data_IF_888806934104
#
_entry.id   IF_888806934104
#
_cell.length_a   1.000
_cell.length_b   1.000
_cell.length_c   1.000
_cell.angle_alpha   90.00
_cell.angle_beta   90.00
_cell.angle_gamma   90.00
#
_symmetry.space_group_name_H-M   'P 1'
#
loop_
_entity.id
_entity.type
_entity.pdbx_description
1 polymer ?
#
# COMPACT_ATOMS: atom_id res chain seq x y z
N UNK A 1 -21.31 -7.10 14.95
CA UNK A 1 -20.99 -7.37 16.40
C UNK A 1 -20.56 -8.76 16.95
N UNK A 2 -19.27 -9.06 17.33
CA UNK A 2 -19.20 -10.05 17.94
C UNK A 2 -17.85 -9.92 19.22
N UNK A 3 -18.13 -11.04 20.22
CA UNK A 3 -17.38 -11.28 21.24
C UNK A 3 -18.33 -10.70 22.67
N UNK A 4 -17.74 -10.47 24.03
CA UNK A 4 -18.38 -9.79 24.93
C UNK A 4 -18.73 -8.48 24.70
N UNK A 5 -20.49 -8.06 24.94
CA UNK A 5 -20.67 -6.95 24.46
C UNK A 5 -21.88 -6.30 25.42
N UNK A 6 -22.01 -4.71 25.37
CA UNK A 6 -23.85 -4.79 25.88
C UNK A 6 -23.57 -3.62 24.12
N UNK A 7 -25.24 -3.92 23.71
CA UNK A 7 -25.41 -2.93 22.80
C UNK A 7 -26.06 -2.14 22.74
N UNK A 8 -26.73 -0.97 22.11
CA UNK A 8 -28.01 -0.83 22.16
C UNK A 8 -28.84 -0.84 20.96
N UNK A 9 -29.92 -0.66 20.83
CA UNK A 9 -31.14 -1.02 19.51
C UNK A 9 -30.43 -0.57 18.45
N UNK A 10 -30.25 0.77 18.24
CA UNK A 10 -29.77 1.63 17.07
C UNK A 10 -28.49 1.61 16.77
N UNK A 11 -27.51 0.45 17.53
CA UNK A 11 -26.36 -0.04 17.07
C UNK A 11 -25.36 0.87 17.61
N UNK A 12 -25.70 2.45 18.05
CA UNK A 12 -24.86 3.60 18.44
C UNK A 12 -24.04 3.52 19.63
N UNK A 13 -24.59 2.94 20.21
CA UNK A 13 -24.04 2.14 22.00
C UNK A 13 -23.72 0.91 21.61
N UNK A 14 -22.04 0.82 21.29
CA UNK A 14 -21.22 -0.31 21.34
C UNK A 14 -20.27 -0.26 22.62
N UNK A 15 -20.55 -0.78 23.78
CA UNK A 15 -19.94 -1.25 25.24
C UNK A 15 -19.23 -2.36 25.11
N UNK A 16 -17.83 -2.73 25.30
CA UNK A 16 -17.15 -4.12 25.47
C UNK A 16 -18.01 -4.32 27.27
N UNK A 17 -18.14 -5.74 27.88
CA UNK A 17 -18.02 -5.65 28.93
C UNK A 17 -17.43 -7.08 29.52
N UNK A 18 -17.06 -7.81 30.14
CA UNK A 18 -16.22 -8.39 30.87
C UNK A 18 -16.21 -10.06 30.12
N UNK A 19 -15.20 -10.47 29.14
CA UNK A 19 -15.42 -11.41 28.73
C UNK A 19 -15.38 -13.06 29.50
N UNK A 20 -15.19 -14.07 28.48
CA UNK A 20 -15.68 -15.28 29.37
C UNK A 20 -13.91 -15.79 29.40
N UNK A 21 -13.82 -17.00 30.31
CA UNK A 21 -12.64 -17.59 30.61
C UNK A 21 -12.75 -18.36 28.96
N UNK A 22 -11.89 -18.76 28.69
CA UNK A 22 -11.42 -19.47 27.41
C UNK A 22 -12.17 -18.91 26.00
N UNK A 23 -11.99 -17.63 26.16
CA UNK A 23 -12.41 -16.61 24.56
C UNK A 23 -11.52 -17.24 23.30
N UNK A 24 -12.32 -17.55 21.96
CA UNK A 24 -11.84 -18.05 20.83
C UNK A 24 -10.85 -17.04 20.25
N UNK A 25 -9.69 -17.59 19.98
CA UNK A 25 -8.77 -16.68 18.88
C UNK A 25 -9.05 -15.64 18.00
N UNK A 26 -10.32 -16.22 17.31
CA UNK A 26 -11.19 -15.14 16.61
C UNK A 26 -12.42 -15.19 16.53
N UNK A 27 -13.40 -13.84 17.14
CA UNK A 27 -14.89 -13.92 17.16
C UNK A 27 -15.69 -14.26 15.79
N UNK A 28 -14.95 -14.10 14.57
CA UNK A 28 -15.36 -13.66 13.04
C UNK A 28 -14.21 -14.47 12.62
N UNK A 29 -14.51 -15.29 11.76
CA UNK A 29 -13.33 -16.05 10.53
C UNK A 29 -14.63 -16.01 9.39
N UNK A 30 -14.47 -15.55 8.50
CA UNK A 30 -14.69 -14.92 6.79
C UNK A 30 -15.15 -16.12 5.95
N UNK A 31 -14.16 -17.05 6.43
CA UNK A 31 -13.58 -18.30 5.21
C UNK A 31 -15.03 -19.29 5.82
N UNK A 32 -15.03 -19.35 7.20
CA UNK A 32 -16.55 -20.47 7.39
C UNK A 32 -17.82 -19.45 6.83
N UNK A 33 -17.89 -18.04 6.75
CA UNK A 33 -19.27 -17.58 6.08
C UNK A 33 -19.20 -17.29 4.84
N UNK A 34 -17.90 -18.18 4.07
CA UNK A 34 -17.74 -18.02 2.54
C UNK A 34 -17.32 -16.33 2.01
N UNK A 35 -18.33 -15.67 2.59
CA UNK A 35 -17.87 -14.43 1.92
C UNK A 35 -18.71 -13.10 2.17
N UNK A 36 -18.77 -11.67 2.34
CA UNK A 36 -19.60 -11.03 3.01
C UNK A 36 -19.41 -9.15 2.27
N UNK A 37 -20.60 -9.78 1.19
CA UNK A 37 -21.31 -8.70 0.64
C UNK A 37 -22.53 -7.58 0.95
N UNK A 38 -22.13 -6.72 1.05
CA UNK A 38 -23.31 -5.34 0.90
C UNK A 38 -23.02 -4.00 0.53
N UNK A 39 -24.10 -3.29 0.62
CA UNK A 39 -23.27 -1.89 0.42
C UNK A 39 -22.56 -1.37 1.64
N UNK A 40 -22.85 -1.08 2.86
CA UNK A 40 -22.05 -1.27 3.69
C UNK A 40 -21.70 -2.30 4.58
N UNK A 41 -20.59 -2.24 5.10
CA UNK A 41 -19.86 -3.19 6.40
C UNK A 41 -19.47 -2.40 7.21
N UNK A 42 -20.10 -2.89 8.60
CA UNK A 42 -19.93 -2.71 10.05
C UNK A 42 -19.35 -3.96 10.67
N UNK A 43 -17.76 -4.04 10.70
CA UNK A 43 -17.47 -5.07 12.42
C UNK A 43 -17.06 -4.55 12.99
N UNK A 44 -17.45 -5.17 14.15
CA UNK A 44 -16.97 -4.48 15.87
C UNK A 44 -16.42 -5.88 16.55
N UNK A 45 -15.52 -6.42 17.15
CA UNK A 45 -14.44 -6.87 18.07
C UNK A 45 -13.89 -7.15 19.29
N UNK A 46 -14.46 -6.54 20.50
CA UNK A 46 -14.04 -5.46 21.26
C UNK A 46 -14.09 -6.40 22.76
N UNK A 47 -13.70 -7.77 22.68
CA UNK A 47 -13.19 -8.48 23.16
C UNK A 47 -11.88 -8.44 23.58
N UNK A 48 -11.04 -8.38 24.81
CA UNK A 48 -9.68 -8.06 24.58
C UNK A 48 -8.93 -9.18 24.58
N UNK A 49 -7.97 -9.09 23.31
CA UNK A 49 -7.01 -10.60 22.32
C UNK A 49 -7.90 -11.02 21.43
N UNK A 50 -8.87 -10.49 21.50
CA UNK A 50 -9.53 -11.56 20.49
C UNK A 50 -9.88 -11.06 18.67
N UNK A 51 -9.30 -11.84 18.08
CA UNK A 51 -8.86 -11.35 17.04
C UNK A 51 -10.24 -11.53 16.07
N UNK A 52 -10.31 -10.89 14.62
CA UNK A 52 -10.83 -10.85 13.45
C UNK A 52 -10.27 -11.65 12.09
N UNK A 53 -10.42 -12.59 11.52
CA UNK A 53 -10.23 -13.36 10.43
C UNK A 53 -10.80 -13.17 9.02
N UNK A 54 -10.40 -12.59 8.07
CA UNK A 54 -10.56 -12.49 6.86
C UNK A 54 -9.42 -13.33 6.25
N UNK A 55 -9.84 -14.75 5.50
CA UNK A 55 -9.10 -16.04 4.49
C UNK A 55 -10.49 -16.16 3.68
N UNK A 56 -11.63 -15.14 3.50
CA UNK A 56 -12.75 -15.29 2.38
C UNK A 56 -12.56 -14.03 1.68
N UNK A 57 -13.86 -13.49 0.81
CA UNK A 57 -14.00 -11.99 0.62
C UNK A 57 -15.02 -10.97 1.81
N UNK A 58 -14.55 -10.08 2.07
CA UNK A 58 -15.28 -8.42 2.42
C UNK A 58 -15.50 -8.07 1.32
N UNK A 59 -16.71 -7.40 0.79
CA UNK A 59 -16.81 -6.47 -0.36
C UNK A 59 -17.72 -5.62 -0.07
N UNK A 60 -17.95 -4.57 -0.38
CA UNK A 60 -18.40 -3.22 0.14
C UNK A 60 -19.53 -2.93 -1.47
N UNK A 61 -19.54 -3.51 -2.57
CA UNK A 61 -19.66 -3.46 -4.01
C UNK A 61 -20.33 -4.08 -4.83
N UNK A 62 -21.46 -3.86 -5.31
CA UNK A 62 -22.09 -4.89 -6.46
C UNK A 62 -21.93 -4.55 -7.49
N UNK A 63 -20.84 -5.50 -8.62
CA UNK A 63 -20.77 -4.78 -9.65
C UNK A 63 -19.10 -5.12 -10.31
N UNK A 64 -19.14 -5.64 -11.30
CA UNK A 64 -17.49 -5.76 -11.85
C UNK A 64 -16.70 -5.09 -12.13
N UNK A 65 -16.90 -3.35 -11.54
CA UNK A 65 -15.77 -2.35 -11.35
C UNK A 65 -16.35 -1.52 -10.42
N UNK A 66 -16.61 -1.87 -9.20
CA UNK A 66 -15.95 -2.09 -8.03
C UNK A 66 -15.29 -0.52 -7.61
N UNK A 67 -14.36 0.25 -8.71
CA UNK A 67 -13.35 1.26 -8.61
C UNK A 67 -13.99 2.70 -9.14
N UNK A 68 -15.34 2.74 -10.41
CA UNK A 68 -15.71 3.93 -10.76
C UNK A 68 -16.79 4.33 -9.67
N UNK A 69 -17.35 4.16 -8.24
CA UNK A 69 -18.27 4.80 -7.56
C UNK A 69 -18.04 5.40 -6.12
N UNK A 70 -17.31 6.43 -7.03
CA UNK A 70 -17.17 7.53 -5.78
C UNK A 70 -18.02 9.04 -5.23
N UNK A 71 -19.28 8.29 -5.98
CA UNK A 71 -20.49 8.68 -5.53
C UNK A 71 -21.08 9.15 -4.14
N UNK A 72 -22.35 9.52 -3.94
CA UNK A 72 -22.43 10.29 -2.58
C UNK A 72 -23.36 8.25 -2.46
N UNK A 73 -23.39 7.87 -1.02
CA UNK A 73 -24.25 6.21 -0.87
C UNK A 73 -23.55 5.13 -1.00
N UNK A 74 -22.06 5.23 -1.87
CA UNK A 74 -21.30 4.11 -2.40
C UNK A 74 -20.26 3.76 -1.01
N UNK A 75 -20.33 2.57 -1.02
CA UNK A 75 -19.83 1.56 0.16
C UNK A 75 -18.54 1.94 0.82
N UNK A 76 -19.11 2.16 1.90
CA UNK A 76 -18.18 2.01 3.33
C UNK A 76 -17.37 0.58 3.92
N UNK A 77 -16.42 0.41 4.39
CA UNK A 77 -15.89 -0.26 5.44
C UNK A 77 -15.46 -0.26 6.84
N UNK A 78 -16.09 -0.63 7.66
CA UNK A 78 -15.38 -0.12 9.18
C UNK A 78 -15.24 -1.31 9.83
N UNK A 79 -13.65 -2.07 10.13
CA UNK A 79 -13.48 -2.92 11.02
C UNK A 79 -12.96 -2.26 11.99
N UNK A 80 -13.82 -3.02 13.37
CA UNK A 80 -12.77 -2.42 14.40
C UNK A 80 -12.59 -3.76 15.65
N UNK A 81 -11.58 -3.97 15.40
CA UNK A 81 -10.84 -5.07 16.03
C UNK A 81 -10.10 -4.94 17.53
N UNK A 82 -9.98 -5.35 19.02
CA UNK A 82 -9.35 -4.98 19.82
C UNK A 82 -7.84 -5.85 20.19
N UNK A 83 -8.08 -7.64 19.09
CA UNK A 83 -7.09 -8.12 18.78
C UNK A 83 -6.43 -8.01 17.65
N UNK A 84 -5.83 -9.23 16.94
CA UNK A 84 -5.06 -9.36 15.76
C UNK A 84 -6.50 -9.28 14.52
N UNK A 85 -6.01 -8.17 13.76
CA UNK A 85 -6.88 -8.39 12.35
C UNK A 85 -6.00 -9.43 11.50
N UNK A 86 -6.13 -10.71 11.17
CA UNK A 86 -5.33 -11.35 10.37
C UNK A 86 -6.14 -11.03 9.28
N UNK A 87 -5.51 -11.10 7.89
CA UNK A 87 -6.34 -10.83 6.33
C UNK A 87 -5.22 -11.72 5.48
N UNK A 88 -5.40 -12.78 5.10
CA UNK A 88 -5.42 -13.78 4.02
C UNK A 88 -6.13 -13.58 2.71
N UNK A 89 -6.78 -13.15 2.51
CA UNK A 89 -8.50 -13.47 2.07
C UNK A 89 -8.39 -11.70 0.97
N UNK A 90 -9.29 -11.17 0.34
CA UNK A 90 -9.49 -10.36 0.10
C UNK A 90 -10.26 -9.60 0.47
N UNK A 91 -9.79 -7.94 0.83
CA UNK A 91 -11.13 -6.97 1.16
C UNK A 91 -10.60 -6.10 0.72
N UNK A 92 -12.69 -5.54 -0.56
CA UNK A 92 -12.43 -4.94 -1.13
C UNK A 92 -13.76 -3.66 -0.75
N UNK A 93 -13.04 -2.13 -0.59
CA UNK A 93 -14.22 -1.22 -0.27
C UNK A 93 -14.19 -0.34 -1.77
N UNK A 94 -15.81 0.37 -1.73
CA UNK A 94 -16.26 1.05 -2.78
C UNK A 94 -15.94 2.59 -2.67
N UNK A 95 -15.71 2.43 -1.70
CA UNK A 95 -15.49 4.26 -0.96
C UNK A 95 -13.78 4.43 -0.37
N UNK A 96 -14.82 4.25 1.35
CA UNK A 96 -13.44 4.79 2.17
C UNK A 96 -13.48 3.42 2.71
N UNK A 97 -12.26 2.53 3.49
CA UNK A 97 -11.92 1.74 4.28
C UNK A 97 -11.19 1.80 5.92
N UNK A 98 -11.91 1.98 6.77
CA UNK A 98 -11.18 2.29 8.22
C UNK A 98 -10.87 0.67 8.79
N UNK A 99 -9.90 0.71 8.78
CA UNK A 99 -9.68 -1.06 9.81
C UNK A 99 -8.91 0.03 10.88
N UNK A 100 -9.34 -0.69 12.34
CA UNK A 100 -8.57 -0.60 13.33
C UNK A 100 -8.10 -2.06 13.78
N UNK A 101 -7.27 -2.16 14.67
CA UNK A 101 -6.57 -3.52 14.83
C UNK A 101 -5.98 -3.01 16.66
N UNK A 102 -5.81 -3.91 17.21
CA UNK A 102 -4.68 -4.11 18.08
C UNK A 102 -3.53 -4.47 17.41
N UNK A 103 -3.24 -5.34 16.62
CA UNK A 103 -2.04 -4.95 15.76
C UNK A 103 -2.84 -5.80 14.47
N UNK A 104 -2.05 -5.39 13.25
CA UNK A 104 -2.36 -6.00 11.96
C UNK A 104 -1.90 -7.36 11.05
N UNK A 105 -2.00 -8.07 10.83
CA UNK A 105 -0.95 -8.83 9.73
C UNK A 105 -2.26 -9.00 8.14
N UNK A 106 -1.45 -8.61 7.29
CA UNK A 106 -1.71 -8.76 6.07
C UNK A 106 -1.31 -9.91 4.91
N UNK A 107 -1.54 -10.86 4.86
CA UNK A 107 -0.85 -11.57 3.87
C UNK A 107 -1.47 -11.65 2.32
N UNK A 108 -2.83 -11.25 2.66
CA UNK A 108 -3.93 -10.84 1.46
C UNK A 108 -3.75 -9.79 0.58
N UNK A 109 -5.09 -9.01 0.04
CA UNK A 109 -5.22 -7.84 -0.46
C UNK A 109 -6.19 -7.29 0.78
N UNK A 110 -6.74 -5.34 0.57
CA UNK A 110 -7.09 -4.83 1.34
C UNK A 110 -6.81 -3.51 -0.05
N UNK A 111 -8.08 -3.41 -0.66
CA UNK A 111 -8.26 -2.56 -1.26
C UNK A 111 -9.68 -1.23 -0.95
N UNK A 112 -8.94 -0.31 -1.22
CA UNK A 112 -10.30 0.68 -1.55
C UNK A 112 -10.26 2.10 -2.33
N UNK A 113 -11.37 2.28 -3.32
CA UNK A 113 -11.40 3.25 -3.97
C UNK A 113 -10.62 4.71 -3.71
N UNK A 114 -10.97 5.51 -2.24
CA UNK A 114 -11.12 6.26 -1.97
C UNK A 114 -9.84 6.68 -1.13
N UNK A 115 -10.28 6.18 0.29
CA UNK A 115 -9.06 6.04 1.36
C UNK A 115 -9.32 4.94 2.33
N UNK A 116 -8.24 4.56 2.11
CA UNK A 116 -7.79 3.14 2.71
C UNK A 116 -6.77 4.03 4.36
N UNK A 117 -7.57 3.98 5.64
CA UNK A 117 -6.94 4.62 6.88
C UNK A 117 -7.03 2.82 7.35
N UNK A 118 -5.43 2.80 7.84
CA UNK A 118 -5.37 1.50 8.86
C UNK A 118 -4.90 2.32 10.32
N UNK A 119 -5.35 2.10 11.62
CA UNK A 119 -4.56 2.47 12.84
C UNK A 119 -4.58 1.35 13.43
N UNK A 120 -3.00 0.31 14.05
CA UNK A 120 -2.68 -0.05 14.89
C UNK A 120 -2.44 0.41 16.37
N UNK A 121 -2.75 -0.35 17.34
CA UNK A 121 -2.03 -0.07 18.57
C UNK A 121 -0.27 -0.65 18.82
N UNK A 122 -0.26 -1.81 18.50
CA UNK A 122 1.09 -2.50 17.44
C UNK A 122 1.52 -2.52 16.09
N UNK A 123 2.01 -3.28 16.19
CA UNK A 123 2.86 -3.79 14.38
C UNK A 123 1.54 -3.64 14.08
N UNK A 124 2.14 -3.32 12.41
CA UNK A 124 1.02 -3.73 10.94
C UNK A 124 1.79 -3.92 9.94
N UNK A 125 2.07 -5.44 10.21
CA UNK A 125 2.47 -6.48 8.95
C UNK A 125 1.79 -6.61 7.91
N UNK A 126 2.37 -6.22 6.23
CA UNK A 126 2.04 -6.48 5.50
C UNK A 126 2.59 -7.30 4.53
N UNK A 127 3.13 -8.21 4.73
CA UNK A 127 3.57 -9.63 4.61
C UNK A 127 2.90 -11.36 4.56
N UNK A 128 3.31 -11.79 3.77
CA UNK A 128 2.75 -13.21 3.72
C UNK A 128 3.42 -14.17 5.39
N UNK A 129 2.43 -14.50 6.29
CA UNK A 129 3.21 -14.77 7.08
C UNK A 129 3.29 -16.26 7.41
N UNK A 130 4.55 -16.53 7.54
CA UNK A 130 5.36 -17.94 7.14
C UNK A 130 6.29 -18.40 6.39
N UNK A 131 6.44 -17.33 5.37
CA UNK A 131 6.98 -17.43 4.26
C UNK A 131 8.43 -16.60 4.24
N UNK A 132 9.40 -16.90 5.16
CA UNK A 132 11.10 -16.12 5.17
C UNK A 132 11.97 -16.54 4.16
N UNK A 133 11.32 -16.33 2.89
CA UNK A 133 12.02 -16.59 1.53
C UNK A 133 12.34 -15.44 0.40
N UNK A 134 12.82 -15.29 -0.16
CA UNK A 134 13.07 -14.15 -1.29
C UNK A 134 12.64 -14.36 -2.22
N UNK A 135 11.00 -14.63 -2.70
CA UNK A 135 10.15 -15.09 -3.67
C UNK A 135 8.68 -15.23 -3.58
N UNK A 136 8.27 -15.11 -1.89
CA UNK A 136 6.77 -14.60 -1.47
C UNK A 136 6.59 -13.27 -2.03
N UNK A 137 5.31 -13.11 -2.82
CA UNK A 137 4.72 -11.33 -2.74
C UNK A 137 4.14 -11.57 -1.05
N UNK A 138 4.46 -10.68 -0.64
CA UNK A 138 3.87 -9.91 0.57
C UNK A 138 2.27 -9.29 0.20
N UNK A 139 1.63 -9.02 0.96
CA UNK A 139 0.30 -8.28 1.14
C UNK A 139 0.03 -7.27 0.08
N UNK A 140 -0.88 -7.08 0.07
CA UNK A 140 -1.54 -5.62 -0.87
C UNK A 140 -1.74 -4.90 0.04
N UNK A 141 -1.79 -3.55 0.38
CA UNK A 141 -2.44 -2.47 0.63
C UNK A 141 -2.48 -1.52 -0.20
N UNK A 142 -4.35 -0.71 -1.14
CA UNK A 142 -4.31 -0.13 -1.98
C UNK A 142 -5.14 0.56 -1.75
N UNK A 143 -5.00 2.20 -2.15
CA UNK A 143 -5.95 2.75 -2.35
C UNK A 143 -5.84 4.93 -2.87
N UNK A 144 -6.48 5.28 -3.46
CA UNK A 144 -5.97 6.64 -4.13
C UNK A 144 -5.49 7.41 -2.95
N UNK A 145 -5.90 7.24 -1.87
CA UNK A 145 -5.30 7.88 -1.02
C UNK A 145 -4.77 6.46 0.54
N UNK A 146 -3.62 6.55 1.05
CA UNK A 146 -3.51 5.29 1.91
C UNK A 146 -2.58 6.31 3.19
N UNK A 147 -3.48 5.67 4.51
CA UNK A 147 -2.99 6.20 5.87
C UNK A 147 -2.77 5.26 6.71
N UNK A 148 -1.61 5.05 7.20
CA UNK A 148 -1.30 3.65 7.81
C UNK A 148 -0.85 4.37 9.03
N UNK A 149 -1.12 4.00 10.30
CA UNK A 149 -0.48 4.60 11.69
C UNK A 149 -0.25 3.22 12.38
N UNK A 150 0.83 3.12 13.12
CA UNK A 150 0.91 2.11 14.46
C UNK A 150 1.22 3.21 15.48
N UNK A 151 0.63 2.92 16.32
CA UNK A 151 0.99 3.54 17.68
C UNK A 151 2.14 3.51 18.70
N UNK A 152 2.59 2.30 18.56
CA UNK A 152 3.89 1.59 19.80
C UNK A 152 4.43 0.52 19.03
N UNK A 153 4.33 -0.03 17.47
CA UNK A 153 4.96 -0.78 16.81
C UNK A 153 5.36 -0.68 15.25
N UNK A 154 6.27 -1.34 14.76
CA UNK A 154 6.57 -1.02 13.43
C UNK A 154 5.80 -1.29 12.14
N UNK A 155 5.56 -0.62 11.23
CA UNK A 155 5.04 -1.42 9.44
C UNK A 155 5.92 -1.76 9.01
N UNK A 156 5.36 -3.23 8.94
CA UNK A 156 6.35 -4.44 7.91
C UNK A 156 5.58 -4.60 6.79
N UNK A 157 6.54 -3.55 5.31
CA UNK A 157 6.46 -4.68 4.07
C UNK A 157 7.13 -4.93 3.55
N UNK A 158 8.18 -5.82 4.40
CA UNK A 158 8.64 -6.82 3.54
C UNK A 158 8.20 -7.43 2.63
N UNK A 159 8.74 -7.29 1.27
CA UNK A 159 8.15 -8.29 -0.39
C UNK A 159 6.76 -8.07 0.18
N UNK A 160 5.99 -6.95 0.50
CA UNK A 160 4.64 -6.50 0.32
C UNK A 160 4.47 -5.12 -0.58
N UNK A 161 3.52 -4.55 -0.63
CA UNK A 161 3.00 -3.82 -1.12
C UNK A 161 2.07 -2.45 -0.87
N UNK A 162 2.36 -1.28 -0.72
CA UNK A 162 1.72 -0.17 0.03
C UNK A 162 1.65 0.80 -1.19
N UNK A 163 0.40 0.58 -1.72
CA UNK A 163 -0.17 1.38 -2.77
C UNK A 163 -0.85 2.34 -2.76
N UNK A 164 -0.45 3.81 -2.97
CA UNK A 164 -1.10 5.25 -3.33
C UNK A 164 -1.29 5.29 -4.82
N UNK A 165 -2.22 4.79 -5.09
CA UNK A 165 -2.46 5.06 -6.58
C UNK A 165 -2.82 6.70 -7.39
N UNK A 166 -2.67 7.65 -6.25
CA UNK A 166 -2.66 9.27 -6.92
C UNK A 166 -1.56 9.55 -6.56
N UNK A 167 -1.34 10.96 -7.66
CA UNK A 167 -0.01 11.39 -7.87
C UNK A 167 -0.22 12.59 -6.82
N UNK A 168 -1.02 12.07 -5.37
CA UNK A 168 -0.50 13.29 -4.40
C UNK A 168 1.13 12.48 -3.76
N UNK A 169 1.33 13.48 -2.86
CA UNK A 169 2.89 13.06 -2.12
C UNK A 169 2.50 12.06 -0.98
N UNK A 170 3.26 11.82 -0.12
CA UNK A 170 3.07 10.42 0.75
C UNK A 170 3.80 11.00 1.87
N UNK A 171 3.58 11.45 3.09
CA UNK A 171 4.22 11.82 4.42
C UNK A 171 4.24 10.33 5.32
N UNK A 172 5.95 10.42 5.31
CA UNK A 172 6.64 9.30 5.87
C UNK A 172 7.30 9.50 7.24
N UNK A 173 6.56 9.71 8.24
CA UNK A 173 7.14 10.15 9.78
C UNK A 173 6.84 8.77 10.49
N UNK A 174 8.01 8.06 9.90
CA UNK A 174 8.24 6.42 10.29
C UNK A 174 9.47 7.08 11.25
N UNK A 175 10.04 7.05 12.18
CA UNK A 175 10.98 6.53 13.06
C UNK A 175 10.69 5.30 12.66
N UNK A 176 9.56 4.06 12.13
CA UNK A 176 9.68 2.47 12.03
C UNK A 176 9.26 2.08 10.93
N UNK A 177 9.55 1.83 9.97
CA UNK A 177 9.56 1.19 8.64
C UNK A 177 9.79 0.34 8.29
N UNK A 178 9.71 -1.27 7.44
CA UNK A 178 10.52 -2.01 6.99
C UNK A 178 10.09 -2.45 5.57
N UNK A 179 10.63 -1.65 4.20
CA UNK A 179 10.31 -2.15 3.15
C UNK A 179 11.11 -3.03 2.69
N UNK A 180 11.79 -4.09 3.07
CA UNK A 180 12.81 -5.08 2.47
C UNK A 180 12.48 -5.75 1.51
N UNK A 181 13.60 -6.51 1.52
CA UNK A 181 13.30 -8.14 0.37
C UNK A 181 11.94 -7.27 -0.71
N UNK A 182 12.29 -6.64 -1.95
CA UNK A 182 11.88 -6.17 -2.54
C UNK A 182 10.43 -5.38 -2.73
N UNK A 183 10.27 -5.38 -1.12
CA UNK A 183 8.78 -4.41 -0.48
C UNK A 183 8.62 -2.78 -1.21
N UNK A 184 7.66 -2.88 -1.59
CA UNK A 184 7.20 -1.55 -2.58
C UNK A 184 6.40 -0.44 -1.97
N UNK A 185 6.60 0.60 -1.80
CA UNK A 185 5.51 1.86 -0.98
C UNK A 185 5.34 3.30 -2.35
N UNK A 186 4.46 3.31 -2.58
CA UNK A 186 4.10 4.37 -3.74
C UNK A 186 2.87 4.23 -4.66
N UNK A 187 3.24 4.58 -6.11
CA UNK A 187 2.69 4.94 -7.01
C UNK A 187 2.75 3.40 -8.04
N UNK A 188 4.01 3.46 -8.52
CA UNK A 188 4.60 1.83 -9.31
C UNK A 188 5.40 0.88 -9.18
N UNK A 189 4.82 -0.26 -9.50
CA UNK A 189 4.17 -0.94 -10.71
C UNK A 189 2.65 -1.03 -10.51
N UNK A 190 2.02 -1.17 -11.27
CA UNK A 190 0.99 -2.02 -11.91
C UNK A 190 1.86 -3.39 -12.29
N UNK A 191 2.22 -4.29 -11.99
CA UNK A 191 2.48 -5.67 -12.53
C UNK A 191 1.56 -6.16 -13.53
N UNK A 192 1.56 -6.26 -14.67
CA UNK A 192 0.14 -7.01 -15.83
C UNK A 192 0.20 -8.59 -15.17
N UNK A 193 -1.17 -8.28 -15.44
CA UNK A 193 -1.33 -10.17 -15.10
C UNK A 193 -0.51 -10.83 -15.84
N UNK A 194 0.29 -11.41 -15.25
CA UNK A 194 1.27 -12.95 -15.71
C UNK A 194 -0.27 -13.86 -15.47
N UNK A 195 -0.70 -14.05 -16.84
CA UNK A 195 -1.54 -15.25 -17.38
C UNK A 195 -0.33 -16.10 -17.26
N UNK A 196 -0.59 -17.19 -16.36
CA UNK A 196 -0.18 -18.76 -16.78
C UNK A 196 -0.54 -19.52 -18.09
N UNK A 197 -0.21 -18.55 -18.99
CA UNK A 197 -0.03 -19.49 -20.44
C UNK A 197 1.44 -20.21 -20.16
N UNK A 198 1.08 -21.38 -19.78
CA UNK A 198 1.92 -22.39 -19.18
C UNK A 198 2.36 -23.14 -20.67
N UNK A 199 3.82 -22.82 -20.91
CA UNK A 199 4.44 -23.02 -22.07
C UNK A 199 4.46 -24.69 -22.41
N UNK A 200 3.48 -24.88 -22.91
CA UNK A 200 3.42 -26.29 -23.29
C UNK A 200 3.53 -26.63 -24.84
N UNK A 201 4.83 -26.86 -25.37
CA UNK A 201 5.13 -26.79 -26.33
C UNK A 201 5.25 -28.42 -26.69
N UNK A 202 4.21 -28.85 -27.45
CA UNK A 202 4.17 -30.74 -27.74
C UNK A 202 3.36 -30.49 -29.47
N UNK A 203 4.13 -30.75 -30.19
CA UNK A 203 3.40 -31.56 -31.58
C UNK A 203 3.04 -33.18 -31.19
N UNK A 204 2.46 -33.06 -32.31
CA UNK A 204 1.57 -34.62 -33.13
C UNK A 204 -0.06 -34.76 -33.37
N UNK A 205 -0.25 -35.02 -34.08
CA UNK A 205 -1.17 -35.66 -34.91
C UNK A 205 -2.89 -35.31 -34.80
N UNK A 206 -3.53 -35.97 -35.60
CA UNK A 206 -5.04 -35.87 -35.63
C UNK A 206 -6.45 -36.98 -35.31
N UNK A 207 -7.18 -36.44 -35.37
CA UNK A 207 -8.47 -37.17 -35.81
C UNK A 207 -9.78 -36.76 -35.38
N UNK A 208 -10.36 -36.91 -36.49
CA UNK A 208 -12.49 -36.56 -35.93
C UNK A 208 -12.83 -35.55 -36.46
N UNK A 209 -14.01 -35.28 -37.12
CA UNK A 209 -14.83 -33.84 -36.91
C UNK A 209 -15.82 -33.96 -36.24
N UNK A 210 -16.89 -33.40 -36.02
CA UNK A 210 -17.59 -33.04 -37.46
C UNK A 210 -18.65 -31.58 -36.84
N UNK A 211 -18.76 -30.53 -37.99
CA UNK A 211 -19.78 -29.36 -37.90
C UNK A 211 -20.40 -28.77 -37.58
N UNK A 212 -21.01 -27.36 -37.75
CA UNK A 212 -21.68 -26.66 -36.68
C UNK A 212 -21.84 -25.33 -37.69
N UNK A 213 -22.16 -24.86 -38.58
CA UNK A 213 -23.05 -24.01 -39.69
C UNK A 213 -21.97 -22.24 -39.37
N UNK A 214 -21.99 -21.04 -40.27
CA UNK A 214 -21.75 -20.18 -40.02
C UNK A 214 -22.70 -19.32 -40.61
N UNK A 215 -22.65 -18.03 -40.36
CA UNK A 215 -24.21 -16.90 -40.36
C UNK A 215 -22.77 -15.43 -40.94
N UNK A 216 -22.93 -14.91 -41.65
CA UNK A 216 -22.55 -13.45 -42.29
C UNK A 216 -22.93 -12.10 -41.80
N UNK A 217 -21.91 -11.04 -41.57
CA UNK A 217 -22.17 -10.24 -40.91
C UNK A 217 -23.29 -9.44 -41.53
N UNK A 218 -24.12 -8.70 -40.82
CA UNK A 218 -25.08 -7.43 -40.90
C UNK A 218 -24.26 -5.90 -41.50
N UNK A 219 -24.84 -4.99 -42.65
CA UNK A 219 -24.45 -3.55 -42.57
C UNK A 219 -25.71 -2.75 -41.95
N UNK A 220 -25.09 -1.08 -41.70
CA UNK A 220 -26.57 -0.42 -41.11
C UNK A 220 -26.21 0.24 -40.83
N UNK A 221 -25.50 1.87 -40.78
CA UNK A 221 -25.85 2.71 -40.23
C UNK A 221 -26.70 4.00 -40.74
N UNK A 222 -27.44 5.03 -40.20
CA UNK A 222 -26.79 6.14 -39.39
C UNK A 222 -27.66 6.49 -38.54
N UNK A 223 -27.44 7.37 -36.79
CA UNK A 223 -28.24 8.37 -36.90
C UNK A 223 -28.34 8.84 -35.97
N UNK A 224 -28.38 9.70 -34.57
CA UNK A 224 -28.99 10.91 -33.94
C UNK A 224 -28.13 11.68 -33.24
N UNK A 225 -27.97 12.93 -33.26
CA UNK A 225 -27.08 13.91 -33.01
C UNK A 225 -27.56 14.42 -31.29
N UNK A 226 -27.05 14.13 -30.77
CA UNK A 226 -27.14 14.97 -28.93
C UNK A 226 -26.12 16.21 -28.93
N UNK A 227 -26.96 17.55 -28.73
CA UNK A 227 -25.86 18.87 -28.47
C UNK A 227 -24.98 18.68 -27.02
N UNK A 228 -23.75 19.34 -27.65
CA UNK A 228 -22.91 19.42 -26.39
C UNK A 228 -23.62 20.51 -25.45
N UNK A 229 -23.21 19.60 -24.50
CA UNK A 229 -23.33 20.12 -23.55
C UNK A 229 -21.90 20.89 -22.83
N UNK A 230 -21.84 22.14 -22.36
CA UNK A 230 -20.10 22.35 -21.86
C UNK A 230 -20.02 21.28 -21.32
N UNK A 231 -18.57 21.21 -21.38
CA UNK A 231 -17.39 20.37 -20.70
C UNK A 231 -16.63 21.47 -19.52
N UNK A 232 -17.59 22.14 -17.96
CA UNK A 232 -17.83 22.11 -17.06
C UNK A 232 -16.20 21.22 -16.74
N UNK A 233 -15.18 21.85 -16.48
CA UNK A 233 -13.92 21.17 -16.36
C UNK A 233 -13.98 21.14 -15.36
N UNK A 234 -13.90 19.81 -14.35
CA UNK A 234 -13.96 18.95 -13.52
C UNK A 234 -12.99 19.06 -12.86
N UNK A 235 -12.77 20.26 -11.60
CA UNK A 235 -11.26 20.60 -11.27
C UNK A 235 -10.98 19.21 -10.40
N UNK A 236 -10.43 18.38 -10.75
CA UNK A 236 -9.67 17.01 -10.18
C UNK A 236 -9.30 17.09 -9.08
N UNK A 237 -10.44 16.21 -7.97
CA UNK A 237 -10.47 16.53 -6.75
C UNK A 237 -9.26 17.35 -5.92
N UNK A 238 -8.29 18.05 -5.16
CA UNK A 238 -7.27 17.61 -5.08
C UNK A 238 -7.13 16.76 -3.66
N UNK A 239 -6.25 15.53 -3.69
CA UNK A 239 -5.67 14.28 -3.12
C UNK A 239 -5.35 14.87 -1.87
N UNK A 240 -5.41 14.57 -0.80
CA UNK A 240 -4.41 15.02 0.47
C UNK A 240 -3.45 14.02 0.46
N UNK A 241 -2.19 14.61 0.67
CA UNK A 241 -1.50 13.06 0.55
C UNK A 241 -1.67 12.18 1.74
N UNK A 242 -1.30 10.83 1.72
CA UNK A 242 -0.99 10.22 2.64
C UNK A 242 -0.26 9.93 3.43
N UNK A 243 -0.25 9.28 4.48
CA UNK A 243 0.61 9.11 5.99
C UNK A 243 0.99 8.19 6.24
N UNK A 244 2.12 7.92 6.70
CA UNK A 244 2.95 6.46 7.07
C UNK A 244 3.56 7.20 8.59
N UNK A 245 3.17 6.38 9.39
CA UNK A 245 3.70 6.74 10.91
C UNK A 245 3.97 5.33 11.71
N UNK A 246 4.67 5.15 12.47
CA UNK A 246 5.27 3.73 13.53
C UNK A 246 6.75 4.14 13.58
N UNK A 247 7.38 3.17 14.67
CA UNK A 247 8.75 3.23 15.61
C UNK A 247 9.71 2.67 15.01
N UNK A 248 11.06 2.82 15.05
CA UNK A 248 11.88 2.27 14.33
C UNK A 248 13.76 3.52 14.28
N UNK A 249 14.13 3.72 13.55
CA UNK A 249 14.36 3.04 12.09
C UNK A 249 13.68 2.66 10.86
N UNK A 250 13.97 3.62 9.77
CA UNK A 250 13.68 3.07 8.61
C UNK A 250 14.53 2.51 7.39
N UNK A 251 13.99 1.46 7.16
CA UNK A 251 14.83 0.14 6.46
C UNK A 251 14.27 -0.01 5.59
N UNK A 252 14.98 0.14 4.14
CA UNK A 252 14.31 0.28 2.80
C UNK A 252 15.63 -0.56 1.56
N UNK A 253 16.10 -1.73 2.67
CA UNK A 253 17.39 -2.46 1.90
C UNK A 253 16.64 -3.12 1.09
N UNK A 254 16.89 -3.25 -0.24
CA UNK A 254 16.67 -4.22 -1.40
C UNK A 254 15.07 -3.80 -1.47
N UNK A 255 14.72 -2.82 -1.16
CA UNK A 255 12.90 -1.89 -1.05
C UNK A 255 12.62 -0.96 -2.04
N UNK A 256 12.38 -0.55 -2.48
CA UNK A 256 11.52 0.49 -3.16
C UNK A 256 10.53 1.53 -3.03
N UNK A 257 10.40 2.70 -2.21
CA UNK A 257 10.24 3.76 -2.26
C UNK A 257 9.50 4.97 -2.71
N UNK A 258 8.66 5.31 -3.64
CA UNK A 258 8.71 6.05 -5.14
C UNK A 258 6.80 5.93 -4.79
N UNK A 259 6.40 7.25 -4.66
CA UNK A 259 4.94 7.72 -4.68
C UNK A 259 4.89 8.95 -6.24
N UNK A 260 3.47 9.47 -6.27
CA UNK A 260 3.52 9.90 -7.79
C UNK A 260 3.80 11.43 -7.61
N UNK A 261 3.40 11.56 -5.83
CA UNK A 261 4.05 13.13 -5.47
C UNK A 261 5.01 13.20 -4.77
N UNK A 262 5.63 14.45 -4.36
CA UNK A 262 6.35 14.05 -3.49
C UNK A 262 7.01 13.28 -2.17
N UNK A 263 7.78 12.87 -1.91
CA UNK A 263 7.51 12.10 -1.00
C UNK A 263 8.49 12.98 0.76
N UNK A 264 7.83 13.35 1.78
CA UNK A 264 8.02 13.81 2.84
C UNK A 264 8.43 12.96 3.82
N UNK A 265 10.08 12.45 3.95
CA UNK A 265 10.53 11.75 4.84
C UNK A 265 11.31 12.33 5.72
N UNK A 266 10.26 11.73 7.24
CA UNK A 266 10.48 12.77 7.99
C UNK A 266 10.62 11.64 9.31
N UNK A 267 12.72 11.18 9.24
CA UNK A 267 13.14 10.12 9.87
C UNK A 267 14.53 10.25 10.33
N UNK A 268 15.21 10.07 11.21
CA UNK A 268 16.96 10.48 11.01
C UNK A 268 17.60 9.24 10.34
N UNK A 269 17.46 8.32 10.24
CA UNK A 269 18.26 6.90 10.26
C UNK A 269 17.53 6.21 9.23
N UNK A 270 18.06 5.50 7.98
CA UNK A 270 17.72 5.47 6.94
C UNK A 270 18.61 4.14 6.87
N UNK A 271 17.99 3.10 6.27
CA UNK A 271 18.79 2.20 5.37
C UNK A 271 18.10 1.94 4.14
N UNK A 272 18.87 2.10 2.97
CA UNK A 272 18.63 2.04 1.14
C UNK A 272 19.96 1.36 0.55
N UNK A 273 20.45 0.11 1.31
CA UNK A 273 21.26 -0.28 0.86
C UNK A 273 20.66 -1.74 -0.51
N UNK A 274 21.22 -0.94 -1.71
CA UNK A 274 20.48 -1.91 -2.84
C UNK A 274 19.04 -1.56 -3.14
N UNK A 275 18.83 -0.60 -2.38
CA UNK A 275 17.24 -0.67 -2.16
C UNK A 275 17.26 0.49 -3.10
N UNK A 276 15.90 1.45 -3.59
CA UNK A 276 15.21 2.49 -4.61
C UNK A 276 14.63 3.24 -3.51
N UNK A 277 14.74 4.52 -3.40
CA UNK A 277 14.21 5.60 -2.25
C UNK A 277 14.88 7.29 -3.36
N UNK A 278 12.79 8.01 -3.65
CA UNK A 278 12.98 8.69 -3.96
C UNK A 278 11.90 10.07 -3.06
N UNK A 279 12.49 11.19 -2.55
CA UNK A 279 12.00 11.98 -1.71
C UNK A 279 12.49 13.38 -2.38
N UNK A 280 11.52 14.36 -1.74
CA UNK A 280 11.77 15.71 -2.28
C UNK A 280 13.14 16.34 -1.56
N UNK A 281 13.08 16.25 -0.66
CA UNK A 281 14.37 16.81 0.86
C UNK A 281 14.45 15.66 1.40
N UNK A 282 15.75 15.42 2.36
CA UNK A 282 16.43 14.73 2.73
C UNK A 282 17.34 15.29 3.95
N UNK A 283 17.05 14.86 5.19
CA UNK A 283 18.07 15.14 6.37
C UNK A 283 18.60 13.80 7.33
N UNK A 284 19.88 13.03 7.46
CA UNK A 284 19.68 12.29 7.85
C UNK A 284 20.63 12.33 9.34
N UNK A 285 20.66 11.91 10.42
CA UNK A 285 21.55 11.91 11.38
C UNK A 285 21.33 10.89 12.48
N UNK A 286 22.95 10.59 13.10
CA UNK A 286 22.91 9.32 13.29
C UNK A 286 24.49 8.57 13.51
N UNK A 287 24.57 7.35 13.79
CA UNK A 287 25.80 6.87 13.53
C UNK A 287 26.18 6.63 12.49
N UNK A 288 25.41 6.25 11.36
CA UNK A 288 25.72 5.60 10.12
C UNK A 288 24.38 5.94 9.08
N UNK A 289 24.69 6.14 7.97
CA UNK A 289 24.18 5.96 6.99
C UNK A 289 24.09 4.91 5.61
N UNK A 290 23.80 4.17 5.40
CA UNK A 290 24.14 3.45 3.85
C UNK A 290 22.75 3.26 2.44
N UNK A 291 23.53 3.77 1.74
CA UNK A 291 23.27 3.66 0.33
C UNK A 291 24.03 3.06 -0.82
N UNK A 292 24.66 2.01 0.59
CA UNK A 292 25.50 0.75 -0.85
C UNK A 292 24.59 0.24 -1.95
N UNK A 293 25.41 0.16 -3.13
CA UNK A 293 24.50 -0.35 -4.21
C UNK A 293 23.05 0.21 -4.72
N UNK A 294 22.42 1.07 -3.90
CA UNK A 294 21.28 1.88 -3.33
C UNK A 294 21.19 2.69 -4.98
N UNK A 295 19.69 3.48 -4.95
CA UNK A 295 19.63 4.48 -5.37
C UNK A 295 18.73 5.46 -4.64
N UNK A 296 19.41 6.94 -4.33
CA UNK A 296 18.94 7.92 -3.85
C UNK A 296 18.55 8.80 -4.69
N UNK A 297 17.54 9.18 -5.00
CA UNK A 297 16.85 10.76 -5.84
C UNK A 297 15.97 11.31 -4.74
N UNK A 298 16.40 12.28 -4.78
CA UNK A 298 16.04 13.98 -4.17
C UNK A 298 16.36 14.80 -5.01
N UNK A 299 15.14 15.46 -5.11
CA UNK A 299 14.16 16.57 -5.83
C UNK A 299 15.48 17.92 -5.09
N UNK A 300 15.17 18.02 -4.28
CA UNK A 300 16.02 19.52 -3.34
C UNK A 300 17.66 19.18 -2.95
N UNK A 301 17.26 18.72 -1.62
CA UNK A 301 18.30 19.04 -0.53
C UNK A 301 18.43 17.68 0.02
N UNK A 302 19.91 16.78 -0.05
CA UNK A 302 20.81 16.02 0.38
C UNK A 302 21.47 16.74 2.10
N UNK A 303 21.02 15.92 2.79
CA UNK A 303 21.94 16.70 3.90
C UNK A 303 22.18 15.50 5.21
N UNK A 304 23.39 15.19 5.25
CA UNK A 304 23.93 13.59 6.83
C UNK A 304 24.79 14.85 7.48
N UNK A 305 24.43 14.59 8.60
CA UNK A 305 25.26 14.64 9.90
C UNK A 305 25.18 13.27 10.40
N UNK A 306 26.51 12.55 10.08
CA UNK A 306 26.76 10.87 10.58
C UNK A 306 27.73 10.56 11.16
N UNK A 307 28.16 9.36 11.62
CA UNK A 307 29.46 8.84 12.37
C UNK A 307 30.08 8.54 10.61
N UNK A 308 29.34 7.98 10.24
CA UNK A 308 30.17 6.96 8.70
C UNK A 308 28.51 7.17 7.86
N UNK A 309 29.26 7.43 6.52
CA UNK A 309 28.50 7.14 5.21
C UNK A 309 28.92 6.35 4.25
N UNK A 310 28.45 5.41 3.71
CA UNK A 310 28.27 4.15 2.86
C UNK A 310 27.73 4.73 2.13
N UNK A 311 28.45 4.79 0.14
CA UNK A 311 27.58 5.30 -0.89
C UNK A 311 28.69 3.96 -1.95
N UNK A 312 29.63 3.05 -1.34
CA UNK A 312 29.82 2.20 -2.11
C UNK A 312 29.26 1.29 -3.44
N UNK A 313 29.51 1.41 -5.01
CA UNK A 313 28.69 1.07 -5.78
C UNK A 313 27.36 1.53 -5.69
N UNK A 314 26.92 2.69 -4.96
CA UNK A 314 25.90 3.43 -4.89
C UNK A 314 25.55 4.54 -5.86
N UNK A 315 24.29 4.99 -6.23
CA UNK A 315 23.83 6.73 -6.75
C UNK A 315 23.02 7.13 -5.75
N UNK A 316 23.72 8.20 -5.50
CA UNK A 316 23.16 9.76 -5.18
C UNK A 316 23.09 10.82 -5.37
N UNK A 317 21.87 11.30 -5.94
CA UNK A 317 21.72 12.87 -6.46
C UNK A 317 20.89 13.54 -5.95
N UNK A 318 21.04 14.63 -5.71
CA UNK A 318 20.32 16.05 -5.32
C UNK A 318 20.95 17.39 -6.28
N UNK A 319 19.91 18.38 -5.78
CA UNK A 319 19.80 19.46 -6.36
C UNK A 319 20.99 20.52 -5.40
N UNK A 320 20.82 20.08 -4.38
CA UNK A 320 22.02 20.12 -3.11
C UNK A 320 22.82 18.85 -2.55
N UNK A 321 23.66 18.45 -2.20
CA UNK A 321 24.36 17.85 -1.52
C UNK A 321 25.36 18.77 -0.09
N UNK A 322 24.76 18.16 1.48
CA UNK A 322 25.50 18.51 2.43
C UNK A 322 26.06 17.27 3.12
N UNK A 323 27.35 17.39 3.31
CA UNK A 323 27.68 16.18 3.87
C UNK A 323 28.73 16.85 5.10
N UNK A 324 28.63 15.99 6.47
CA UNK A 324 29.44 15.56 7.18
C UNK A 324 29.33 14.78 8.00
N UNK A 325 30.53 14.16 7.92
CA UNK A 325 30.71 12.50 8.82
C UNK A 325 31.83 12.76 9.83
N UNK A 326 31.95 12.40 10.86
CA UNK A 326 33.00 12.23 12.24
C UNK A 326 34.32 11.06 11.90
N UNK A 327 33.52 10.07 10.63
CA UNK A 327 34.58 9.19 10.82
C UNK A 327 34.42 8.59 8.89
N UNK A 328 34.80 7.85 8.31
CA UNK A 328 34.67 7.25 6.93
C UNK A 328 33.70 7.77 6.13
N UNK A 329 33.55 8.02 4.91
CA UNK A 329 32.81 8.23 3.49
C UNK A 329 33.76 7.37 2.75
N UNK A 330 32.42 6.36 1.93
CA UNK A 330 33.10 5.05 1.08
C UNK A 330 32.26 5.69 -0.18
N UNK A 331 32.50 5.99 -1.08
CA UNK A 331 31.75 6.05 -2.53
C UNK A 331 33.21 5.35 -3.78
N UNK A 332 33.51 3.93 -2.98
CA UNK A 332 34.26 3.39 -4.04
C UNK A 332 33.47 2.82 -5.23
N UNK A 333 33.35 3.09 -6.55
CA UNK A 333 32.48 2.69 -7.37
C UNK A 333 30.83 3.56 -7.13
N UNK A 334 30.71 3.89 -6.19
CA UNK A 334 29.23 4.85 -6.21
C UNK A 334 29.65 6.33 -7.28
N UNK A 335 28.24 6.90 -7.07
CA UNK A 335 28.29 8.43 -7.33
C UNK A 335 27.60 9.41 -6.40
N UNK A 336 27.78 10.35 -6.35
CA UNK A 336 27.43 11.71 -5.56
C UNK A 336 27.27 12.83 -6.36
N UNK A 337 26.07 12.87 -6.92
CA UNK A 337 25.93 14.30 -8.14
C UNK A 337 25.01 15.07 -7.83
N UNK A 338 25.09 16.21 -8.07
CA UNK A 338 24.17 17.71 -8.15
C UNK A 338 23.71 17.27 -9.21
N UNK A 339 22.33 17.68 -9.33
CA UNK A 339 21.35 18.18 -10.60
C UNK A 339 21.60 19.39 -11.14
N UNK A 340 21.97 19.16 -12.21
CA UNK A 340 22.27 20.29 -13.11
C UNK A 340 20.95 21.18 -12.71
N UNK A 341 20.77 22.75 -12.54
CA UNK A 341 19.59 23.29 -12.92
C UNK A 341 19.57 23.42 -14.35
N UNK A 342 17.92 23.04 -14.48
CA UNK A 342 17.43 23.28 -16.16
C UNK A 342 18.06 24.87 -16.44
N UNK A 343 18.19 24.86 -17.46
CA UNK A 343 18.85 26.49 -18.45
C UNK A 343 17.58 26.88 -18.36
N UNK A 344 17.79 28.61 -17.34
CA UNK A 344 16.46 29.12 -17.50
C UNK A 344 16.19 29.80 -18.50
N UNK A 345 14.77 29.28 -19.41
CA UNK A 345 14.25 29.96 -20.88
C UNK A 345 14.09 30.81 -20.61
N UNK A 346 14.14 31.96 -20.48
CA UNK A 346 14.19 33.72 -20.59
C UNK A 346 12.91 34.02 -21.79
N UNK A 347 11.98 33.85 -21.41
CA UNK A 347 10.32 34.02 -22.25
C UNK A 347 10.29 35.96 -22.88
N UNK A 348 11.05 35.87 -23.70
CA UNK A 348 11.08 37.96 -24.63
C UNK A 348 9.61 38.04 -24.88
#
# INVERSE_FOLDING_TARGET
VAGANRVTADLGGIAPIAGSAGAPAYAIDVAQLGGMYANHIALVVNEAGVGARNAGTIQTATGTYALAGTGPGAGKLTLSVDGLLDNSGLIQVATDGVLRAGSLANGGTVRSAAVLQVATQGDLANHIAGTGGAGGTGGTMEARRLDLRSATGDIDNRAGTLRQTSTAGLAVTATGLSNTNGGFIGAEPVAASTNSSGNGGGSGSSTGGTGGAAIPPGTGTPGSAAGGAPTSALVSPVVSPGALVAAGRVRNDGGRIHAGGDIALQTPNIDNAGGTLRVADLAVAGAAFSNAGGTLAVTNTFSAGVGTLDNAGGNLHARTIAITTTGDLDNRGGTLALLKAAPATARS
#
